data_IF_058099104337
#
_entry.id   IF_058099104337
#
_cell.length_a   1.000
_cell.length_b   1.000
_cell.length_c   1.000
_cell.angle_alpha   90.00
_cell.angle_beta   90.00
_cell.angle_gamma   90.00
#
_symmetry.space_group_name_H-M   'P 1'
#
loop_
_entity.id
_entity.type
_entity.pdbx_description
1 polymer ?
#
# COMPACT_ATOMS: atom_id res chain seq x y z
N UNK A 1 12.07 17.82 8.63
CA UNK A 1 12.22 16.66 7.80
C UNK A 1 11.08 15.54 7.93
N UNK A 2 10.55 15.14 6.63
CA UNK A 2 8.78 14.36 6.72
C UNK A 2 9.84 13.10 6.76
N UNK A 3 8.72 12.37 7.78
CA UNK A 3 8.52 11.05 7.74
C UNK A 3 7.54 10.45 6.74
N UNK A 4 7.97 9.25 6.36
CA UNK A 4 6.93 8.84 5.29
C UNK A 4 5.42 8.70 6.26
N UNK A 5 4.42 8.50 5.99
CA UNK A 5 3.01 7.75 6.19
C UNK A 5 3.60 6.14 6.52
N UNK A 6 3.93 5.41 5.39
CA UNK A 6 4.00 4.44 6.05
C UNK A 6 5.61 3.47 5.40
N UNK A 7 6.25 2.79 5.89
CA UNK A 7 7.67 1.90 5.79
C UNK A 7 7.36 0.81 4.96
N UNK A 8 8.79 0.68 4.25
CA UNK A 8 8.66 -0.86 3.60
C UNK A 8 8.36 -1.81 4.87
N UNK A 9 7.87 -3.22 4.14
CA UNK A 9 7.04 -3.73 4.86
C UNK A 9 5.43 -3.30 5.49
N UNK A 10 5.14 -2.31 5.60
CA UNK A 10 4.17 -2.06 6.25
C UNK A 10 3.25 -3.09 5.62
N UNK A 11 2.14 -3.46 6.28
CA UNK A 11 0.87 -3.93 5.57
C UNK A 11 0.17 -2.91 5.03
N UNK A 12 -1.01 -2.62 4.24
CA UNK A 12 -2.14 -1.54 3.68
C UNK A 12 -2.90 -2.16 2.96
N UNK A 13 -3.96 -1.40 3.03
CA UNK A 13 -5.04 -1.97 2.34
C UNK A 13 -5.87 -0.81 1.80
N UNK A 14 -6.82 -0.90 0.35
CA UNK A 14 -7.33 0.02 0.10
C UNK A 14 -8.39 0.66 1.08
N UNK A 15 -9.20 1.88 1.49
CA UNK A 15 -9.36 2.55 1.76
C UNK A 15 -11.15 2.06 1.54
N UNK A 16 -11.16 2.26 0.44
CA UNK A 16 -12.61 1.96 -0.47
C UNK A 16 -12.72 -0.13 -0.63
N UNK A 17 -11.95 -0.69 -0.44
CA UNK A 17 -12.08 -2.00 -1.01
C UNK A 17 -11.31 -2.98 0.08
N UNK A 18 -11.32 -2.88 1.74
CA UNK A 18 -10.61 -3.38 2.69
C UNK A 18 -10.08 -4.78 2.12
N UNK A 19 -10.48 -5.56 1.72
CA UNK A 19 -10.29 -6.84 1.24
C UNK A 19 -9.17 -6.80 0.52
N UNK A 20 -8.61 -5.79 -0.28
CA UNK A 20 -7.34 -5.99 -1.32
C UNK A 20 -6.44 -5.07 0.15
N UNK A 21 -5.39 -6.42 0.33
CA UNK A 21 -4.30 -5.86 1.03
C UNK A 21 -2.92 -6.17 -0.01
N UNK A 22 -1.92 -5.67 0.11
CA UNK A 22 -0.67 -6.03 0.05
C UNK A 22 0.23 -5.57 1.12
N UNK A 23 1.50 -4.98 0.47
CA UNK A 23 2.45 -4.75 1.36
C UNK A 23 3.74 -3.31 0.72
N UNK A 24 3.83 -2.49 1.59
CA UNK A 24 4.81 -1.75 0.80
C UNK A 24 6.07 -2.13 0.43
N UNK A 25 6.46 -2.50 -0.64
CA UNK A 25 7.71 -2.54 -1.31
C UNK A 25 8.64 -1.68 -1.47
N UNK A 26 8.49 -0.31 -1.25
CA UNK A 26 9.14 0.89 -1.13
C UNK A 26 8.42 2.14 -1.53
N UNK A 27 9.30 3.17 -0.99
CA UNK A 27 8.71 4.46 -1.53
C UNK A 27 9.23 5.31 -2.71
N UNK A 28 7.81 4.99 -3.43
CA UNK A 28 8.26 5.51 -5.18
C UNK A 28 8.74 7.35 -5.03
N UNK A 29 7.71 8.22 -4.25
CA UNK A 29 8.21 9.32 -4.39
C UNK A 29 7.13 9.85 -3.06
N UNK A 30 7.40 11.33 -3.09
CA UNK A 30 6.28 12.50 -1.86
C UNK A 30 4.94 11.68 -1.95
N UNK A 31 4.30 11.24 -1.27
CA UNK A 31 2.99 10.88 -0.96
C UNK A 31 2.51 9.32 -1.94
N UNK A 32 3.25 8.90 -2.30
CA UNK A 32 3.19 7.79 -3.55
C UNK A 32 3.61 6.44 -2.73
N UNK A 33 3.06 5.84 -2.79
CA UNK A 33 4.43 4.03 -2.56
C UNK A 33 3.95 2.74 -3.64
N UNK A 34 5.02 2.31 -3.58
CA UNK A 34 5.18 1.09 -4.39
C UNK A 34 4.37 -0.50 -3.60
N UNK A 35 3.18 -0.92 -4.06
CA UNK A 35 2.80 -1.72 -3.21
C UNK A 35 2.69 -3.29 -3.95
N UNK A 36 3.05 -4.12 -3.14
CA UNK A 36 2.81 -5.27 -3.84
C UNK A 36 1.77 -6.13 -3.27
N UNK A 37 0.26 -5.97 -4.21
CA UNK A 37 -0.79 -6.91 -3.60
C UNK A 37 -0.61 -8.16 -3.49
N UNK A 38 -1.13 -8.68 -2.08
CA UNK A 38 -1.29 -10.36 -2.37
C UNK A 38 -2.84 -10.32 -2.20
N UNK A 39 -4.00 -10.10 -1.76
CA UNK A 39 -5.20 -10.74 -1.84
C UNK A 39 -6.14 -9.30 -2.57
N UNK A 40 -7.34 -9.97 -2.86
CA UNK A 40 -8.03 -9.17 -3.94
C UNK A 40 -7.97 -9.48 -4.89
N UNK A 41 -8.92 -10.02 -5.77
CA UNK A 41 -9.23 -10.45 -7.01
C UNK A 41 -8.02 -9.83 -8.02
N UNK A 42 -8.53 -7.98 -8.29
CA UNK A 42 -8.11 -7.93 -9.24
C UNK A 42 -6.62 -7.63 -9.65
N UNK A 43 -5.83 -7.27 -7.92
CA UNK A 43 -4.50 -7.27 -7.86
C UNK A 43 -3.36 -8.34 -7.00
N UNK A 44 -4.05 -9.42 -7.23
CA UNK A 44 -3.35 -10.13 -6.24
C UNK A 44 -2.16 -10.39 -7.22
N UNK A 45 -1.01 -10.93 -6.73
CA UNK A 45 0.24 -10.54 -7.22
C UNK A 45 0.95 -9.69 -8.57
N UNK A 46 -0.02 -8.85 -7.68
CA UNK A 46 0.48 -7.29 -8.96
C UNK A 46 1.17 -6.39 -8.20
N UNK A 47 2.20 -5.70 -8.66
CA UNK A 47 2.39 -3.93 -7.76
C UNK A 47 2.45 -3.04 -8.10
N UNK A 48 2.08 -2.18 -7.87
CA UNK A 48 1.85 -1.06 -8.46
C UNK A 48 1.84 0.34 -7.65
N UNK A 49 1.56 1.57 -7.88
CA UNK A 49 1.85 2.66 -7.49
C UNK A 49 0.89 3.71 -7.17
N UNK A 50 0.55 3.62 -5.82
CA UNK A 50 -0.94 4.31 -5.32
C UNK A 50 -0.01 5.19 -4.52
N UNK A 51 -1.48 6.63 -4.44
CA UNK A 51 -1.36 7.74 -3.28
C UNK A 51 -1.24 6.95 -1.89
N UNK A 52 -0.48 7.87 -1.24
CA UNK A 52 -1.02 7.37 0.08
C UNK A 52 -2.53 7.69 0.81
N UNK A 53 -2.74 8.41 0.27
CA UNK A 53 -5.03 8.73 0.51
C UNK A 53 -5.75 7.73 0.31
N UNK A 54 -5.38 6.76 -1.08
CA UNK A 54 -5.96 5.30 -1.20
C UNK A 54 -5.85 4.09 -0.27
N UNK A 55 -5.01 4.69 0.53
CA UNK A 55 -4.67 3.61 1.20
C UNK A 55 -4.38 3.84 2.85
N UNK A 56 -4.89 2.12 3.64
CA UNK A 56 -4.96 3.11 4.95
C UNK A 56 -3.63 1.80 5.60
N UNK A 57 -2.89 1.99 6.69
CA UNK A 57 -2.28 0.93 6.98
C UNK A 57 -3.32 -0.03 7.82
N UNK A 58 -2.80 -1.39 7.33
CA UNK A 58 -3.47 -2.42 8.50
C UNK A 58 -3.14 -2.56 10.09
N UNK A 59 -3.96 -2.94 10.37
CA UNK A 59 -4.03 -3.16 11.89
C UNK A 59 -3.87 -4.67 11.72
N UNK A 60 -2.45 -5.17 12.77
CA UNK A 60 -2.49 -6.64 12.89
C UNK A 60 -2.61 -7.18 13.75
#
# INVERSE_FOLDING_TARGET
>A
MTIPTFQKHDRVAFRESPEVEGKIVEWWKRGFYKVAWDSGVTYQGKTTIVSENVIRKKAS
#
